data_IF_004689821009
#
_entry.id   IF_004689821009
#
_cell.length_a   1.000
_cell.length_b   1.000
_cell.length_c   1.000
_cell.angle_alpha   90.00
_cell.angle_beta   90.00
_cell.angle_gamma   90.00
#
_symmetry.space_group_name_H-M   'P 1'
#
loop_
_entity.id
_entity.type
_entity.pdbx_description
1 polymer ?
#
# COMPACT_ATOMS: atom_id res chain seq x y z
N UNK A 1 -19.75 -8.55 14.40
CA UNK A 1 -19.16 -8.68 12.69
C UNK A 1 -18.22 -9.15 12.81
N UNK A 2 -18.39 -10.79 11.72
CA UNK A 2 -17.84 -11.46 11.74
C UNK A 2 -16.52 -11.35 10.70
N UNK A 3 -14.95 -11.36 11.11
CA UNK A 3 -14.09 -10.56 10.86
C UNK A 3 -12.84 -11.76 10.62
N UNK A 4 -12.54 -11.69 9.43
CA UNK A 4 -11.33 -12.85 9.35
C UNK A 4 -10.32 -11.31 8.79
N UNK A 5 -9.45 -11.86 9.56
CA UNK A 5 -8.03 -11.15 9.22
C UNK A 5 -6.47 -12.29 8.93
N UNK A 6 -5.67 -11.75 7.61
CA UNK A 6 -4.42 -12.32 7.46
C UNK A 6 -3.29 -11.39 7.27
N UNK A 7 -2.59 -11.56 8.02
CA UNK A 7 -1.04 -10.63 7.54
C UNK A 7 0.13 -11.41 7.49
N UNK A 8 1.01 -10.67 6.74
CA UNK A 8 2.29 -10.87 6.17
C UNK A 8 3.36 -9.79 6.41
N UNK A 9 4.40 -10.00 7.40
CA UNK A 9 5.41 -9.16 7.49
C UNK A 9 6.57 -8.93 7.35
N UNK A 10 7.22 -8.69 6.51
CA UNK A 10 8.86 -8.75 6.05
C UNK A 10 9.79 -8.52 7.00
N UNK A 11 10.50 -8.52 7.55
CA UNK A 11 10.90 -7.87 9.02
C UNK A 11 12.80 -7.65 8.38
N UNK A 12 13.21 -6.47 8.26
CA UNK A 12 14.41 -5.88 8.10
C UNK A 12 15.57 -5.04 8.96
N UNK A 13 16.42 -5.10 9.08
CA UNK A 13 17.71 -4.58 10.72
C UNK A 13 16.99 -4.77 11.89
N UNK A 14 16.79 -6.16 11.60
CA UNK A 14 15.60 -6.51 12.92
C UNK A 14 14.37 -7.41 12.54
N UNK A 15 14.09 -8.12 13.72
CA UNK A 15 12.83 -8.85 13.60
C UNK A 15 11.83 -8.00 14.78
N UNK A 16 11.88 -6.55 15.46
CA UNK A 16 11.09 -6.10 16.09
C UNK A 16 10.11 -5.17 15.73
N UNK A 17 10.29 -4.94 14.92
CA UNK A 17 9.10 -4.11 14.02
C UNK A 17 7.93 -5.20 13.91
N UNK A 18 8.24 -5.89 12.67
CA UNK A 18 7.66 -7.16 12.34
C UNK A 18 6.67 -8.20 13.65
N UNK A 19 7.66 -8.56 14.58
CA UNK A 19 7.38 -9.18 15.27
C UNK A 19 5.66 -8.27 16.44
N UNK A 20 6.31 -7.31 16.74
CA UNK A 20 4.74 -6.33 17.14
C UNK A 20 3.97 -5.96 16.33
N UNK A 21 4.44 -5.69 15.02
CA UNK A 21 3.06 -5.36 14.01
C UNK A 21 2.55 -6.82 13.85
N UNK A 22 2.59 -8.05 14.01
CA UNK A 22 1.64 -9.32 13.79
C UNK A 22 1.63 -9.67 14.91
N UNK A 23 1.47 -9.06 16.13
CA UNK A 23 0.36 -8.81 17.31
C UNK A 23 -0.53 -7.83 17.91
N UNK A 24 -0.32 -7.05 17.32
CA UNK A 24 -1.13 -5.67 17.85
C UNK A 24 -1.72 -4.75 16.18
N UNK A 25 -1.43 -5.30 14.94
CA UNK A 25 -1.77 -4.55 14.18
C UNK A 25 -3.51 -4.39 14.00
N UNK A 26 -3.59 -6.01 14.27
CA UNK A 26 -5.51 -6.67 13.84
C UNK A 26 -6.11 -5.63 15.47
N UNK A 27 -5.41 -5.42 16.27
CA UNK A 27 -6.04 -5.18 17.04
C UNK A 27 -6.26 -3.45 16.99
N UNK A 28 -5.65 -2.57 16.51
CA UNK A 28 -5.45 -1.20 15.86
C UNK A 28 -6.59 -1.15 15.16
N UNK A 29 -6.69 -2.36 13.84
CA UNK A 29 -7.96 -2.25 12.77
C UNK A 29 -8.98 -2.50 13.86
N UNK A 30 -9.61 -3.59 14.34
CA UNK A 30 -10.17 -3.77 14.86
C UNK A 30 -10.93 -3.15 15.97
N UNK A 31 -10.37 -1.78 16.91
CA UNK A 31 -10.18 -0.62 17.10
C UNK A 31 -10.78 0.46 16.27
N UNK A 32 -10.50 0.74 15.27
CA UNK A 32 -10.71 1.69 14.40
C UNK A 32 -12.22 1.22 13.71
N UNK A 33 -12.12 0.12 13.45
CA UNK A 33 -13.31 -0.76 12.85
C UNK A 33 -14.55 -0.75 13.93
N UNK A 34 -14.23 -0.78 15.17
CA UNK A 34 -15.58 -0.29 16.20
C UNK A 34 -15.79 0.91 16.23
N UNK A 35 -15.60 1.73 15.94
CA UNK A 35 -15.86 3.32 15.83
C UNK A 35 -17.01 2.80 14.58
N UNK A 36 -16.90 2.89 13.94
CA UNK A 36 -17.71 2.72 12.62
C UNK A 36 -18.77 2.20 12.21
N UNK A 37 -18.68 0.86 12.88
CA UNK A 37 -19.36 -0.54 13.16
C UNK A 37 -21.20 -0.45 13.42
N UNK A 38 -21.66 0.66 13.81
CA UNK A 38 -23.14 1.20 13.98
C UNK A 38 -23.18 1.69 12.75
N UNK A 39 -22.70 2.63 11.89
CA UNK A 39 -23.07 3.51 10.62
C UNK A 39 -22.56 2.02 9.78
N UNK A 40 -21.74 1.34 9.63
CA UNK A 40 -21.94 -0.27 8.69
C UNK A 40 -23.08 -0.91 8.78
N UNK A 41 -23.56 -1.51 10.19
CA UNK A 41 -24.87 -2.12 10.24
C UNK A 41 -25.95 -1.46 9.29
N UNK A 42 -26.18 -0.27 9.10
CA UNK A 42 -27.51 0.35 8.45
C UNK A 42 -26.86 0.42 6.98
N UNK A 43 -26.47 -0.36 5.71
CA UNK A 43 -25.86 -0.51 4.52
C UNK A 43 -26.85 0.51 3.71
N UNK A 44 -28.23 0.90 4.11
CA UNK A 44 -29.53 1.59 3.42
C UNK A 44 -29.19 2.89 3.46
N UNK A 45 -29.00 3.49 4.55
CA UNK A 45 -28.20 4.69 4.96
C UNK A 45 -26.78 5.54 4.36
N UNK A 46 -26.54 6.32 3.75
CA UNK A 46 -25.08 6.48 3.79
C UNK A 46 -24.33 6.96 4.84
N UNK A 47 -23.14 6.91 5.08
CA UNK A 47 -22.24 7.39 5.81
C UNK A 47 -22.90 9.20 6.31
N UNK A 48 -22.92 9.71 7.65
CA UNK A 48 -23.42 10.97 8.24
C UNK A 48 -22.38 11.40 7.95
N UNK A 49 -22.40 12.98 6.69
CA UNK A 49 -20.46 13.80 6.72
C UNK A 49 -20.34 14.22 8.42
N UNK A 50 -21.43 14.67 9.24
CA UNK A 50 -20.89 15.31 10.47
C UNK A 50 -22.04 14.13 11.85
N UNK A 51 -21.56 13.78 12.66
CA UNK A 51 -21.90 12.80 13.61
C UNK A 51 -22.73 13.26 14.56
N UNK A 52 -23.95 12.93 14.89
CA UNK A 52 -24.98 13.99 15.48
C UNK A 52 -25.24 14.69 14.81
N UNK A 53 -25.77 15.31 13.61
CA UNK A 53 -26.86 15.59 12.91
C UNK A 53 -27.67 15.33 11.92
N UNK A 54 -28.93 16.01 12.28
CA UNK A 54 -29.86 15.02 11.82
C UNK A 54 -29.97 14.97 10.80
N UNK A 55 -30.40 13.89 9.61
CA UNK A 55 -30.26 14.31 8.08
C UNK A 55 -31.19 15.53 7.87
N UNK A 56 -31.15 16.35 7.11
CA UNK A 56 -31.84 17.23 6.77
C UNK A 56 -33.07 16.77 5.62
N UNK A 57 -33.92 16.83 6.18
CA UNK A 57 -35.26 16.35 5.27
C UNK A 57 -34.90 17.21 3.55
N UNK A 58 -34.32 16.95 2.60
CA UNK A 58 -34.47 17.25 1.34
C UNK A 58 -36.13 16.90 0.79
N UNK A 59 -36.63 17.78 1.14
CA UNK A 59 -38.10 18.29 0.70
C UNK A 59 -38.22 19.52 -0.13
N UNK A 60 -36.84 19.85 -1.17
CA UNK A 60 -36.54 21.12 -1.69
C UNK A 60 -36.40 20.63 -3.28
N UNK A 61 -37.59 20.65 -4.34
CA UNK A 61 -37.24 20.65 -5.88
C UNK A 61 -35.66 21.19 -6.46
N UNK A 62 -35.21 20.09 -6.72
CA UNK A 62 -34.02 20.69 -7.22
C UNK A 62 -34.36 21.48 -9.11
N UNK A 63 -34.35 22.56 -9.15
CA UNK A 63 -34.85 23.11 -10.48
C UNK A 63 -33.28 23.30 -10.64
N UNK A 64 -32.58 22.85 -11.76
CA UNK A 64 -31.01 23.65 -12.32
C UNK A 64 -31.23 24.88 -12.60
N UNK A 65 -30.39 25.45 -12.19
CA UNK A 65 -29.96 27.05 -12.73
C UNK A 65 -28.96 27.00 -13.67
N UNK A 66 -28.94 27.67 -14.55
CA UNK A 66 -27.38 27.39 -15.60
C UNK A 66 -26.99 29.03 -15.19
N UNK A 67 -25.38 28.81 -14.99
CA UNK A 67 -24.32 29.41 -14.58
C UNK A 67 -24.46 30.70 -15.09
N UNK A 68 -24.95 31.48 -15.41
CA UNK A 68 -24.57 32.82 -16.00
C UNK A 68 -25.49 34.17 -16.00
N UNK A 69 -25.81 34.24 -14.79
CA UNK A 69 -26.87 35.67 -14.74
C UNK A 69 -26.16 36.18 -13.13
N UNK A 70 -25.69 36.22 -12.24
CA UNK A 70 -25.19 36.68 -11.30
C UNK A 70 -23.84 37.61 -11.14
N UNK A 71 -24.05 38.14 -12.20
CA UNK A 71 -22.84 39.36 -12.29
C UNK A 71 -23.29 41.10 -12.74
N UNK A 72 -24.64 41.23 -11.65
CA UNK A 72 -25.11 42.67 -12.25
C UNK A 72 -25.37 42.99 -10.81
N UNK A 73 -24.51 44.00 -9.90
CA UNK A 73 -24.86 44.06 -8.36
C UNK A 73 -26.18 44.88 -8.84
N UNK A 74 -27.01 44.97 -7.32
CA UNK A 74 -27.79 45.65 -6.89
C UNK A 74 -27.91 46.18 -5.73
N UNK A 75 -27.32 47.15 -5.38
CA UNK A 75 -27.56 48.11 -4.38
C UNK A 75 -29.23 47.99 -3.56
N UNK A 76 -29.13 47.80 -2.08
CA UNK A 76 -30.42 47.83 -1.53
C UNK A 76 -30.44 47.20 0.12
N UNK A 77 -30.71 48.28 0.81
CA UNK A 77 -31.37 48.49 1.80
C UNK A 77 -30.76 47.22 3.40
N UNK A 78 -30.53 47.83 4.19
CA UNK A 78 -29.83 47.32 5.25
C UNK A 78 -31.84 47.14 6.49
N UNK A 79 -31.43 45.28 6.89
CA UNK A 79 -32.97 45.19 7.68
C UNK A 79 -33.35 44.10 7.65
N UNK A 80 -31.95 42.78 7.91
CA UNK A 80 -32.68 41.66 8.26
C UNK A 80 -31.79 40.67 8.44
N UNK A 81 -31.23 39.73 9.34
CA UNK A 81 -30.20 39.17 9.26
C UNK A 81 -30.50 37.73 8.83
N UNK A 82 -31.04 37.81 7.12
CA UNK A 82 -31.25 36.78 6.45
C UNK A 82 -29.94 35.57 5.75
N UNK A 83 -29.30 34.54 6.92
CA UNK A 83 -28.48 34.34 6.56
C UNK A 83 -28.18 34.25 4.54
N UNK A 84 -26.83 34.19 4.50
CA UNK A 84 -26.90 34.56 2.82
C UNK A 84 -26.81 33.02 2.51
N UNK A 85 -27.65 32.86 1.46
CA UNK A 85 -28.29 31.92 0.59
C UNK A 85 -26.21 30.78 0.29
N UNK A 86 -26.27 29.89 0.89
CA UNK A 86 -24.94 28.89 0.88
C UNK A 86 -24.88 28.52 -0.44
N UNK A 87 -24.33 29.53 -1.27
CA UNK A 87 -23.51 29.76 -3.01
C UNK A 87 -23.06 28.21 -3.28
N UNK A 88 -22.60 27.00 -1.98
CA UNK A 88 -21.52 26.30 -3.05
C UNK A 88 -21.17 24.89 -1.88
N UNK A 89 -23.07 24.50 -1.12
CA UNK A 89 -22.57 23.25 -0.47
C UNK A 89 -22.99 21.90 -1.29
N UNK A 90 -22.40 21.18 -2.05
CA UNK A 90 -22.14 20.11 -2.58
C UNK A 90 -22.06 19.27 -1.53
N UNK A 91 -22.69 18.14 -0.86
CA UNK A 91 -22.04 17.42 -0.15
C UNK A 91 -21.60 16.29 -1.13
N UNK A 92 -20.73 15.79 -0.81
CA UNK A 92 -20.41 14.44 -1.27
C UNK A 92 -20.74 13.19 -0.87
N UNK A 93 -21.33 12.15 -1.50
CA UNK A 93 -21.47 10.90 -1.21
C UNK A 93 -20.22 9.74 -0.83
N UNK A 94 -20.53 9.98 0.52
CA UNK A 94 -18.70 8.65 0.60
C UNK A 94 -19.38 7.14 0.73
N UNK A 95 -19.02 6.35 -0.03
CA UNK A 95 -19.36 4.68 0.38
C UNK A 95 -18.60 4.24 1.63
N UNK A 96 -19.81 3.12 1.93
CA UNK A 96 -19.48 2.76 3.47
C UNK A 96 -17.89 2.07 3.00
N UNK A 97 -17.29 1.52 1.70
CA UNK A 97 -16.29 1.01 2.19
C UNK A 97 -14.98 1.80 2.02
N UNK A 98 -14.92 3.65 1.92
CA UNK A 98 -13.97 4.26 2.41
C UNK A 98 -14.25 4.21 3.80
N UNK A 99 -15.15 3.80 4.69
CA UNK A 99 -14.91 4.18 5.69
C UNK A 99 -13.80 3.32 6.33
N UNK A 100 -14.15 1.53 5.47
CA UNK A 100 -13.14 0.57 6.19
C UNK A 100 -12.10 0.56 5.81
N UNK A 101 -12.04 1.36 4.64
CA UNK A 101 -10.32 1.90 4.06
C UNK A 101 -9.80 2.75 5.14
N UNK A 102 -10.19 3.96 5.33
CA UNK A 102 -10.01 5.05 6.52
C UNK A 102 -9.69 4.38 7.50
N UNK A 103 -10.47 3.44 7.84
CA UNK A 103 -10.10 2.86 9.36
C UNK A 103 -9.24 2.22 8.90
N UNK A 104 -8.67 1.63 8.43
CA UNK A 104 -7.57 0.40 8.21
C UNK A 104 -6.67 1.20 8.06
N UNK A 105 -5.99 2.31 6.75
CA UNK A 105 -4.97 3.46 6.90
C UNK A 105 -4.95 4.39 8.50
N UNK A 106 -5.73 4.31 9.25
CA UNK A 106 -5.67 4.93 10.30
C UNK A 106 -4.99 3.93 11.68
N UNK A 107 -5.52 2.71 11.32
CA UNK A 107 -4.68 1.62 11.86
C UNK A 107 -3.11 1.52 11.61
N UNK A 108 -2.26 2.04 10.25
CA UNK A 108 -1.70 1.73 10.05
C UNK A 108 -0.43 2.46 10.77
N UNK A 109 -1.35 3.82 10.71
CA UNK A 109 -0.41 5.05 11.46
C UNK A 109 -0.40 4.89 12.70
N UNK A 110 -1.22 4.37 13.44
CA UNK A 110 -1.60 4.44 15.03
C UNK A 110 -0.63 3.21 15.63
N UNK A 111 -0.24 1.93 14.67
CA UNK A 111 0.69 0.99 14.72
C UNK A 111 1.71 1.90 14.62
N UNK A 112 2.29 2.50 13.77
CA UNK A 112 3.41 2.61 13.40
C UNK A 112 4.16 3.90 14.40
N UNK A 113 3.10 4.82 15.11
CA UNK A 113 3.20 5.49 15.86
C UNK A 113 2.73 4.83 17.39
N UNK A 114 3.02 3.79 18.10
CA UNK A 114 3.06 3.09 18.59
C UNK A 114 4.41 2.37 18.80
N UNK A 115 5.11 1.74 17.29
CA UNK A 115 6.36 1.27 17.30
C UNK A 115 7.23 2.68 17.74
N UNK A 116 6.92 3.30 17.22
CA UNK A 116 8.09 4.97 17.47
C UNK A 116 7.59 5.25 19.42
N UNK A 117 6.93 4.83 19.88
CA UNK A 117 6.77 5.59 21.28
C UNK A 117 7.64 3.88 22.33
N UNK A 118 7.17 3.12 21.33
CA UNK A 118 7.40 1.81 22.49
C UNK A 118 8.90 1.48 22.40
N UNK A 119 9.64 1.64 21.01
CA UNK A 119 10.76 0.89 20.99
C UNK A 119 11.95 1.00 21.37
N UNK A 120 12.56 2.42 22.14
CA UNK A 120 13.23 2.29 23.24
C UNK A 120 13.06 1.45 24.48
N UNK A 121 11.96 1.49 25.03
CA UNK A 121 11.35 0.60 26.13
C UNK A 121 11.60 -0.62 26.05
N UNK A 122 10.84 -0.80 24.92
CA UNK A 122 10.72 -2.67 24.28
C UNK A 122 12.08 -3.17 23.47
N UNK A 123 13.34 -2.11 22.98
CA UNK A 123 14.34 -3.02 22.34
C UNK A 123 13.71 -2.84 21.22
N UNK A 124 12.40 -2.13 20.12
CA UNK A 124 12.15 -2.67 19.05
C UNK A 124 13.02 -2.23 18.03
N UNK A 125 13.55 -3.43 16.98
CA UNK A 125 14.73 -2.43 16.44
C UNK A 125 13.70 -3.36 14.53
N UNK A 126 14.61 -2.05 13.74
CA UNK A 126 14.47 -2.53 12.76
C UNK A 126 12.76 -1.73 12.02
N UNK A 127 12.56 -2.70 11.04
CA UNK A 127 11.33 -1.75 10.30
C UNK A 127 10.30 -2.98 9.92
N UNK A 128 9.63 -3.08 8.98
CA UNK A 128 8.62 -4.03 8.45
C UNK A 128 8.03 -3.79 6.98
N UNK A 129 7.97 -4.18 6.22
CA UNK A 129 6.71 -3.98 5.25
C UNK A 129 5.42 -4.92 6.23
N UNK A 130 4.30 -4.03 5.45
CA UNK A 130 2.78 -5.07 5.82
C UNK A 130 2.00 -5.38 5.12
N UNK A 131 1.54 -6.47 4.30
CA UNK A 131 0.49 -7.03 3.98
C UNK A 131 -0.82 -7.73 4.63
N UNK A 132 -1.92 -7.07 4.82
CA UNK A 132 -2.73 -7.36 5.25
C UNK A 132 -3.94 -7.46 4.60
N UNK A 133 -4.85 -8.88 4.93
CA UNK A 133 -6.04 -8.99 4.09
C UNK A 133 -7.02 -8.73 5.32
N UNK A 134 -7.92 -8.11 5.61
CA UNK A 134 -9.06 -7.85 5.94
C UNK A 134 -10.64 -8.59 4.86
N UNK A 135 -11.26 -9.38 5.51
CA UNK A 135 -12.35 -10.15 5.41
C UNK A 135 -13.70 -8.92 5.96
N UNK A 136 -14.30 -8.36 5.63
CA UNK A 136 -15.52 -7.74 6.26
C UNK A 136 -16.59 -7.67 4.95
N UNK A 137 -17.64 -7.62 5.83
CA UNK A 137 -19.52 -7.83 4.43
C UNK A 137 -19.28 -8.24 3.33
N UNK A 138 -18.59 -9.26 3.13
CA UNK A 138 -18.67 -10.23 1.77
C UNK A 138 -17.66 -9.68 0.77
N UNK A 139 -16.35 -8.64 1.24
CA UNK A 139 -15.56 -7.81 0.50
C UNK A 139 -14.11 -8.42 1.46
N UNK A 140 -13.31 -8.65 0.53
CA UNK A 140 -11.87 -8.46 1.06
C UNK A 140 -11.11 -7.33 0.89
N UNK A 141 -10.17 -6.65 2.07
CA UNK A 141 -9.97 -5.29 1.80
C UNK A 141 -8.14 -5.83 1.94
N UNK A 142 -7.45 -5.79 1.03
CA UNK A 142 -5.70 -5.93 0.58
C UNK A 142 -4.93 -4.72 0.98
N UNK A 143 -4.89 -4.60 2.50
CA UNK A 143 -4.03 -3.47 2.40
C UNK A 143 -2.34 -3.68 2.26
N UNK A 144 -1.81 -2.68 1.25
CA UNK A 144 0.17 -3.19 1.58
C UNK A 144 0.43 -1.93 1.54
N UNK A 145 1.89 -2.04 2.18
CA UNK A 145 2.61 -1.19 2.66
C UNK A 145 4.13 -1.78 2.83
N UNK A 146 5.09 -1.83 1.89
CA UNK A 146 6.09 -2.30 1.42
C UNK A 146 6.23 -2.99 -0.39
N UNK A 147 7.11 -4.15 -0.82
CA UNK A 147 7.28 -4.59 -1.49
C UNK A 147 6.57 -6.05 -1.39
N UNK A 148 6.26 -6.93 -0.30
CA UNK A 148 5.22 -7.87 -0.45
C UNK A 148 3.73 -7.89 -1.71
N UNK A 149 3.92 -8.48 -1.73
CA UNK A 149 2.36 -8.52 -2.90
C UNK A 149 1.58 -9.90 -2.82
N UNK A 150 0.14 -9.22 -3.23
CA UNK A 150 -0.90 -10.16 -3.10
C UNK A 150 -1.32 -10.36 -4.83
N UNK A 151 -1.72 -11.34 -5.06
CA UNK A 151 -2.69 -11.69 -6.11
C UNK A 151 -3.65 -12.51 -5.95
N UNK A 152 -5.03 -12.33 -6.52
CA UNK A 152 -6.05 -13.57 -6.97
C UNK A 152 -5.98 -14.28 -7.92
N UNK A 153 -5.91 -15.57 -8.11
CA UNK A 153 -6.16 -16.24 -8.68
C UNK A 153 -7.55 -16.82 -8.99
N UNK A 154 -8.16 -16.55 -9.93
CA UNK A 154 -9.44 -16.77 -9.90
C UNK A 154 -9.85 -17.11 -11.92
N UNK A 155 -10.38 -18.49 -11.79
CA UNK A 155 -10.92 -19.26 -12.95
C UNK A 155 -9.85 -18.88 -14.25
N UNK A 156 -8.39 -19.49 -13.85
CA UNK A 156 -6.80 -18.93 -14.54
C UNK A 156 -6.71 -17.52 -14.74
N UNK A 157 -7.63 -16.55 -14.64
CA UNK A 157 -7.10 -15.18 -14.23
C UNK A 157 -6.15 -15.07 -12.86
N UNK A 158 -5.51 -13.76 -13.41
CA UNK A 158 -4.71 -13.34 -12.74
C UNK A 158 -4.81 -11.71 -11.98
N UNK A 159 -5.32 -11.47 -11.03
CA UNK A 159 -5.43 -10.34 -10.65
C UNK A 159 -4.99 -9.77 -9.66
N UNK A 160 -4.23 -8.59 -9.42
CA UNK A 160 -3.46 -7.97 -9.04
C UNK A 160 -4.25 -7.31 -7.82
N UNK A 161 -3.80 -7.43 -6.15
CA UNK A 161 -4.20 -7.00 -5.46
C UNK A 161 -3.61 -6.27 -4.24
N UNK A 162 -2.43 -5.78 -4.54
CA UNK A 162 -1.17 -4.62 -4.06
C UNK A 162 -0.28 -4.41 -5.17
N UNK A 163 0.25 -3.14 -4.84
CA UNK A 163 1.01 -2.66 -5.60
C UNK A 163 2.32 -2.54 -4.80
N UNK A 164 3.54 -2.64 -5.52
CA UNK A 164 5.07 -2.58 -4.43
C UNK A 164 5.18 -1.48 -4.79
N UNK A 165 5.81 -0.65 -3.39
CA UNK A 165 5.95 0.59 -2.99
C UNK A 165 8.00 0.69 -2.70
N UNK A 166 8.12 0.34 -3.79
CA UNK A 166 9.26 0.47 -4.13
C UNK A 166 10.00 1.66 -4.36
N UNK A 167 11.86 2.62 -4.48
CA UNK A 167 12.17 3.69 -4.88
C UNK A 167 11.84 4.09 -6.11
N UNK A 168 11.79 2.94 -7.22
CA UNK A 168 11.31 3.87 -8.02
C UNK A 168 9.78 3.59 -8.70
N UNK A 169 9.08 2.77 -7.44
CA UNK A 169 7.62 2.86 -7.97
C UNK A 169 7.38 4.11 -7.55
N UNK A 170 7.63 4.79 -6.66
CA UNK A 170 7.44 5.77 -5.68
C UNK A 170 8.07 7.27 -5.98
N UNK A 171 8.97 7.20 -7.08
CA UNK A 171 9.99 8.59 -7.29
C UNK A 171 9.59 9.64 -7.14
N UNK A 172 8.47 9.44 -8.23
CA UNK A 172 7.52 10.91 -7.94
C UNK A 172 7.02 11.64 -6.58
N UNK A 173 6.46 10.42 -5.59
CA UNK A 173 6.30 10.95 -4.01
C UNK A 173 7.25 11.54 -3.72
N UNK A 174 8.22 10.84 -3.57
CA UNK A 174 9.63 10.69 -2.95
C UNK A 174 10.73 12.39 -3.61
N UNK A 175 10.63 12.46 -5.06
CA UNK A 175 11.21 13.53 -5.16
C UNK A 175 10.03 15.05 -4.88
N UNK A 176 8.39 14.98 -5.09
CA UNK A 176 7.93 15.70 -4.69
C UNK A 176 8.13 16.74 -2.75
N UNK A 177 8.38 15.28 -2.09
CA UNK A 177 8.61 15.42 -0.53
C UNK A 177 10.20 16.46 -0.54
N UNK A 178 10.96 15.84 -1.88
CA UNK A 178 12.35 16.20 -1.14
C UNK A 178 12.40 17.94 -2.38
N UNK A 179 11.25 18.03 -2.81
CA UNK A 179 11.62 19.52 -3.51
C UNK A 179 11.29 20.26 -2.94
N UNK A 180 9.94 19.72 -1.90
CA UNK A 180 8.82 20.92 -1.18
C UNK A 180 9.96 20.66 0.66
N UNK A 181 10.66 20.01 0.82
CA UNK A 181 11.05 20.30 1.84
C UNK A 181 12.78 19.90 1.48
N UNK A 182 13.83 20.37 0.96
CA UNK A 182 14.75 20.40 0.73
C UNK A 182 15.77 20.13 2.08
N UNK A 183 15.68 20.67 3.02
CA UNK A 183 16.44 20.38 3.95
C UNK A 183 16.36 19.04 4.98
N UNK A 184 15.49 18.25 4.52
CA UNK A 184 15.60 16.35 4.68
C UNK A 184 16.51 15.67 3.60
N UNK A 185 17.19 16.65 3.16
CA UNK A 185 18.23 15.79 1.89
C UNK A 185 19.77 16.71 2.51
N UNK A 186 19.83 17.21 3.87
CA UNK A 186 21.00 17.25 4.53
C UNK A 186 22.02 18.12 3.36
N UNK A 187 21.72 19.04 2.31
CA UNK A 187 22.50 19.48 1.68
C UNK A 187 23.52 18.53 0.85
N UNK A 188 23.41 17.00 0.57
CA UNK A 188 23.99 16.26 0.30
C UNK A 188 23.32 15.03 -0.61
N UNK A 189 22.24 15.25 -0.73
CA UNK A 189 21.03 14.42 -1.93
C UNK A 189 20.72 16.07 -2.35
N UNK A 190 20.12 15.02 -3.75
CA UNK A 190 19.14 15.98 -4.35
C UNK A 190 18.21 14.86 -5.07
N UNK A 191 16.88 16.14 -4.69
CA UNK A 191 15.95 15.68 -6.07
C UNK A 191 15.66 15.23 -7.37
N UNK A 192 16.63 16.08 -8.12
CA UNK A 192 16.71 15.95 -9.05
C UNK A 192 17.38 14.38 -10.05
N UNK A 193 16.81 13.94 -10.40
CA UNK A 193 17.29 12.25 -11.31
C UNK A 193 18.10 12.96 -12.61
N UNK A 194 19.55 11.80 -12.68
CA UNK A 194 20.51 11.95 -13.84
C UNK A 194 20.73 10.51 -14.44
N UNK A 195 20.44 10.43 -15.69
CA UNK A 195 20.76 9.00 -15.87
C UNK A 195 22.37 8.40 -15.84
N UNK A 196 23.03 9.05 -14.69
CA UNK A 196 23.93 8.50 -14.07
C UNK A 196 24.49 9.83 -13.11
N UNK A 197 25.38 9.14 -12.07
CA UNK A 197 25.98 10.58 -11.16
C UNK A 197 27.05 11.41 -12.58
N UNK A 198 26.48 12.32 -12.16
CA UNK A 198 27.44 13.73 -12.51
C UNK A 198 28.30 13.97 -12.34
N UNK A 199 29.61 14.17 -12.86
CA UNK A 199 31.01 14.67 -12.46
C UNK A 199 31.53 15.98 -12.59
N UNK A 200 32.26 16.63 -11.73
CA UNK A 200 32.88 17.57 -11.74
C UNK A 200 32.88 18.43 -12.96
N UNK A 201 33.96 17.66 -13.96
CA UNK A 201 34.03 17.94 -15.74
C UNK A 201 32.91 17.86 -16.20
N UNK A 202 32.11 18.30 -15.74
CA UNK A 202 30.62 18.39 -16.80
C UNK A 202 29.85 19.41 -16.06
N UNK A 203 30.40 20.32 -15.20
CA UNK A 203 29.72 21.61 -14.86
C UNK A 203 29.61 22.90 -16.46
N UNK A 204 28.55 23.09 -16.48
CA UNK A 204 28.36 23.66 -17.79
C UNK A 204 27.93 22.94 -19.25
N UNK A 205 28.16 21.73 -18.81
CA UNK A 205 27.92 21.36 -20.19
C UNK A 205 25.85 20.96 -19.80
N UNK A 206 25.35 20.62 -21.24
CA UNK A 206 23.80 19.80 -21.10
C UNK A 206 23.59 17.97 -21.00
N UNK A 207 22.83 18.02 -19.81
CA UNK A 207 22.67 16.55 -18.95
C UNK A 207 21.35 16.15 -19.34
N UNK A 208 21.11 15.37 -19.45
CA UNK A 208 19.50 14.77 -19.50
C UNK A 208 19.01 14.81 -18.22
N UNK A 209 17.97 14.71 -17.74
CA UNK A 209 17.52 15.30 -16.15
C UNK A 209 15.61 15.21 -16.11
N UNK A 210 15.45 14.81 -15.15
CA UNK A 210 13.96 14.70 -14.72
C UNK A 210 13.69 15.17 -13.58
N UNK A 211 12.41 15.78 -13.50
CA UNK A 211 12.10 15.86 -11.85
C UNK A 211 10.88 15.32 -10.89
N UNK A 212 10.60 15.92 -10.48
CA UNK A 212 8.94 15.05 -9.98
C UNK A 212 7.78 15.14 -10.23
N UNK A 213 8.03 16.17 -11.21
CA UNK A 213 6.10 16.46 -12.18
C UNK A 213 6.59 15.82 -13.73
N UNK A 214 7.76 14.94 -14.26
CA UNK A 214 8.19 14.32 -15.18
C UNK A 214 8.15 13.28 -15.19
N UNK A 215 7.70 12.65 -16.13
CA UNK A 215 7.22 11.45 -16.63
C UNK A 215 8.47 10.96 -17.75
N UNK A 216 9.18 12.16 -18.75
CA UNK A 216 9.73 12.19 -19.58
C UNK A 216 11.43 12.43 -19.16
N UNK A 217 12.13 13.07 -20.25
CA UNK A 217 13.97 13.48 -19.53
C UNK A 217 13.60 15.18 -20.64
N UNK A 218 14.42 16.04 -19.98
CA UNK A 218 14.40 16.79 -20.43
C UNK A 218 16.48 17.10 -20.05
N UNK A 219 16.51 18.12 -20.74
CA UNK A 219 17.96 18.73 -20.91
C UNK A 219 18.14 19.77 -20.09
N UNK A 220 19.53 19.82 -18.68
CA UNK A 220 19.46 21.18 -17.99
C UNK A 220 20.99 21.39 -18.46
N UNK A 221 21.32 22.62 -18.19
CA UNK A 221 23.02 22.74 -17.85
C UNK A 221 23.23 22.49 -16.46
N UNK A 222 24.32 21.62 -16.37
CA UNK A 222 24.75 20.92 -15.17
C UNK A 222 25.36 22.82 -14.40
N UNK A 223 25.42 22.27 -12.98
CA UNK A 223 25.63 23.35 -12.15
C UNK A 223 25.89 22.60 -10.75
N UNK A 224 26.70 23.00 -9.95
CA UNK A 224 27.69 22.36 -8.93
C UNK A 224 26.61 21.84 -7.71
N UNK A 225 25.36 22.36 -7.47
CA UNK A 225 24.57 21.58 -6.89
C UNK A 225 23.67 20.37 -7.35
N UNK A 226 24.18 20.26 -8.93
CA UNK A 226 23.91 18.55 -9.54
C UNK A 226 24.65 17.41 -8.96
N UNK A 227 26.13 17.90 -8.37
CA UNK A 227 27.05 17.27 -8.56
C UNK A 227 26.38 16.42 -6.71
N UNK A 228 25.55 16.73 -6.19
CA UNK A 228 24.96 16.11 -4.53
C UNK A 228 24.66 14.82 -5.12
N UNK A 229 24.37 14.00 -3.99
CA UNK A 229 23.96 12.82 -4.74
C UNK A 229 22.41 12.18 -5.08
N UNK A 230 22.02 11.16 -5.83
CA UNK A 230 21.08 11.46 -5.79
C UNK A 230 19.95 10.67 -5.04
N UNK A 231 18.39 11.44 -4.26
CA UNK A 231 17.85 10.79 -3.48
C UNK A 231 17.41 9.18 -3.40
N UNK A 232 17.28 8.90 -4.92
CA UNK A 232 17.04 7.33 -5.36
C UNK A 232 18.32 6.76 -6.02
N UNK A 233 19.04 5.98 -5.50
CA UNK A 233 20.32 5.30 -6.18
C UNK A 233 20.29 4.25 -6.29
N UNK A 234 20.55 3.80 -7.66
CA UNK A 234 20.53 2.01 -7.75
C UNK A 234 19.07 2.02 -8.68
N UNK A 235 18.98 0.91 -9.27
CA UNK A 235 18.12 0.21 -10.31
C UNK A 235 17.72 -1.21 -9.94
N UNK A 236 16.04 -1.07 -10.26
CA UNK A 236 14.99 -1.61 -10.04
C UNK A 236 15.85 -2.65 -9.00
N UNK A 237 15.67 -3.68 -8.20
CA UNK A 237 15.97 -4.05 -6.77
C UNK A 237 17.40 -4.13 -6.39
N UNK A 238 17.76 -3.60 -6.70
CA UNK A 238 19.04 -2.31 -6.23
C UNK A 238 18.66 -1.11 -5.72
N UNK A 239 17.58 -0.61 -5.96
CA UNK A 239 17.55 0.78 -6.09
C UNK A 239 17.23 1.25 -4.47
N UNK A 240 17.60 2.14 -3.47
CA UNK A 240 17.48 2.53 -2.59
C UNK A 240 16.82 4.03 -2.47
N UNK A 241 16.63 4.32 -0.89
CA UNK A 241 16.09 5.75 -0.94
C UNK A 241 17.63 5.78 -0.19
N UNK A 242 18.77 7.00 -0.46
CA UNK A 242 19.68 7.65 -0.27
C UNK A 242 21.03 6.53 0.50
N UNK A 243 20.95 5.25 -0.52
CA UNK A 243 21.45 4.18 -0.75
C UNK A 243 21.11 3.31 0.58
N UNK A 244 20.26 3.66 1.39
CA UNK A 244 19.94 3.63 2.52
C UNK A 244 18.65 2.24 2.87
N UNK A 245 17.57 2.19 2.57
CA UNK A 245 16.30 1.43 2.45
C UNK A 245 16.04 0.79 0.77
N UNK A 246 15.28 -0.78 1.01
CA UNK A 246 14.86 -0.60 -0.31
C UNK A 246 13.28 -0.71 -0.69
N UNK A 247 12.44 -0.26 0.50
CA UNK A 247 11.07 0.15 0.76
C UNK A 247 11.23 1.48 0.66
N UNK A 248 9.86 1.77 0.54
CA UNK A 248 9.39 3.39 0.68
C UNK A 248 7.99 3.47 1.87
N UNK A 249 7.69 2.06 1.61
CA UNK A 249 6.28 2.06 2.90
C UNK A 249 7.06 1.09 4.03
N UNK A 250 6.38 1.11 4.80
CA UNK A 250 6.79 0.34 5.91
C UNK A 250 5.91 0.69 7.48
N UNK A 251 6.49 0.22 8.40
CA UNK A 251 6.44 0.14 9.95
C UNK A 251 7.68 -0.13 10.57
N UNK A 252 7.72 1.26 11.56
CA UNK A 252 9.14 0.96 12.20
C UNK A 252 10.45 1.70 11.51
N UNK A 253 11.24 1.76 11.55
CA UNK A 253 12.60 2.38 11.25
C UNK A 253 13.08 3.52 11.74
N UNK A 254 12.14 4.00 12.85
CA UNK A 254 12.29 5.43 13.56
C UNK A 254 13.56 6.48 13.73
N UNK A 255 14.40 5.08 13.80
CA UNK A 255 16.05 5.66 14.13
C UNK A 255 16.57 5.55 13.14
N UNK A 256 16.32 5.02 11.66
CA UNK A 256 17.34 4.99 10.34
C UNK A 256 17.46 6.24 10.02
N UNK A 257 18.97 6.03 9.88
CA UNK A 257 19.59 7.06 9.14
C UNK A 257 20.52 7.05 7.95
N UNK A 258 20.57 7.93 6.84
CA UNK A 258 21.57 7.03 6.01
C UNK A 258 22.96 7.68 6.71
N UNK A 259 23.44 6.61 6.24
CA UNK A 259 24.95 5.63 6.93
C UNK A 259 26.11 6.97 6.94
N UNK A 260 26.93 7.31 8.42
CA UNK A 260 28.22 8.17 8.59
C UNK A 260 27.08 9.67 8.26
N UNK A 261 25.59 9.41 8.95
CA UNK A 261 25.34 10.82 8.61
C UNK A 261 24.25 11.58 9.58
N UNK A 262 23.39 12.16 9.85
CA UNK A 262 22.46 12.60 10.18
C UNK A 262 21.08 13.00 9.73
N UNK A 263 21.34 12.75 8.51
CA UNK A 263 19.95 12.43 7.58
C UNK A 263 18.77 11.25 7.67
N UNK A 264 17.66 11.50 8.34
CA UNK A 264 16.65 10.28 8.53
C UNK A 264 16.37 10.00 7.37
N UNK A 265 15.51 8.35 7.34
CA UNK A 265 15.00 8.18 6.17
C UNK A 265 14.01 8.62 5.96
N UNK A 266 12.87 8.51 7.49
CA UNK A 266 11.49 9.32 7.72
C UNK A 266 11.94 10.72 7.31
N UNK A 267 10.76 11.40 6.68
CA UNK A 267 9.54 10.99 6.12
C UNK A 267 9.34 10.47 4.66
N UNK A 268 10.56 10.07 4.50
CA UNK A 268 10.43 9.56 2.73
C UNK A 268 9.84 7.66 3.19
N UNK A 269 10.20 7.16 3.59
CA UNK A 269 9.70 6.05 4.25
C UNK A 269 8.16 6.16 5.39
N UNK A 270 6.68 5.88 4.54
CA UNK A 270 5.77 6.15 5.08
C UNK A 270 4.82 5.14 5.67
N UNK A 271 4.36 5.23 6.66
CA UNK A 271 3.33 4.08 7.17
C UNK A 271 2.22 3.66 6.35
N UNK A 272 2.07 4.54 5.29
CA UNK A 272 0.71 4.73 5.27
C UNK A 272 0.20 3.86 3.48
N UNK A 273 -0.55 2.46 3.82
CA UNK A 273 -1.11 1.58 3.51
C UNK A 273 -1.77 1.82 1.72
N UNK A 274 -1.57 1.32 1.08
CA UNK A 274 -2.52 1.34 -0.55
C UNK A 274 -3.48 -0.13 -0.18
N UNK A 275 -5.07 0.29 -0.19
CA UNK A 275 -5.72 -0.65 0.81
C UNK A 275 -6.87 -0.60 -1.34
N UNK A 276 -6.53 -1.91 -1.80
CA UNK A 276 -7.47 -2.32 -2.91
C UNK A 276 -8.45 -3.69 -2.16
N UNK A 277 -9.99 -3.23 -2.86
CA UNK A 277 -11.36 -3.68 -2.86
C UNK A 277 -11.34 -4.69 -3.95
N UNK A 278 -11.78 -6.24 -3.03
CA UNK A 278 -12.37 -7.31 -4.08
C UNK A 278 -13.59 -7.39 -3.52
N UNK A 279 -14.26 -7.31 -4.38
CA UNK A 279 -15.87 -8.29 -3.20
C UNK A 279 -16.12 -9.16 -3.82
N UNK A 280 -16.34 -9.94 -2.80
CA UNK A 280 -16.40 -11.60 -3.03
C UNK A 280 -17.64 -12.15 -3.85
N UNK A 281 -19.19 -10.92 -3.75
CA UNK A 281 -20.08 -11.12 -4.01
C UNK A 281 -20.10 -11.07 -5.78
N UNK A 282 -19.66 -10.33 -6.22
CA UNK A 282 -19.48 -10.09 -7.66
C UNK A 282 -19.25 -11.53 -8.32
N UNK A 283 -18.59 -12.41 -7.72
CA UNK A 283 -18.25 -14.09 -8.63
C UNK A 283 -18.98 -14.64 -7.71
N UNK A 284 -18.83 -15.82 -8.55
CA UNK A 284 -18.20 -17.41 -7.86
C UNK A 284 -17.34 -17.43 -7.81
N UNK A 285 -16.64 -18.15 -6.97
CA UNK A 285 -15.83 -18.95 -6.85
C UNK A 285 -15.76 -20.22 -6.52
N UNK A 286 -14.76 -20.99 -7.17
CA UNK A 286 -14.33 -22.51 -7.34
C UNK A 286 -13.54 -22.64 -5.96
N UNK A 287 -13.53 -24.22 -5.62
CA UNK A 287 -12.49 -24.76 -4.43
C UNK A 287 -10.89 -24.13 -5.43
N UNK A 288 -10.67 -24.00 -5.86
CA UNK A 288 -9.25 -23.45 -6.73
C UNK A 288 -9.16 -22.28 -7.15
N UNK A 289 -9.90 -21.32 -6.63
CA UNK A 289 -9.95 -19.94 -6.71
C UNK A 289 -8.71 -19.58 -5.22
N UNK A 290 -8.10 -18.49 -5.38
CA UNK A 290 -7.31 -18.32 -4.57
C UNK A 290 -6.97 -16.69 -4.09
N UNK A 291 -6.67 -16.58 -3.37
CA UNK A 291 -6.09 -15.37 -3.04
C UNK A 291 -4.21 -15.48 -2.02
N UNK A 292 -3.42 -15.17 -3.15
CA UNK A 292 -1.72 -15.80 -2.63
C UNK A 292 -1.57 -14.41 -1.55
N UNK A 293 -0.85 -14.32 -0.56
CA UNK A 293 -0.11 -13.13 -0.44
C UNK A 293 1.24 -14.07 -0.13
N UNK A 294 2.43 -12.76 -0.20
CA UNK A 294 4.14 -13.82 0.15
C UNK A 294 4.75 -12.25 0.32
N UNK A 295 5.70 -13.18 0.89
CA UNK A 295 6.97 -12.00 0.65
C UNK A 295 7.86 -11.25 -0.59
N UNK A 296 9.00 -10.49 -0.80
CA UNK A 296 9.56 -10.60 -2.15
C UNK A 296 10.24 -11.61 -2.16
N UNK A 297 10.61 -12.32 -0.92
CA UNK A 297 11.64 -13.64 -1.24
C UNK A 297 10.73 -14.71 -2.11
N UNK A 298 9.41 -14.62 -2.22
CA UNK A 298 8.77 -15.25 -3.28
C UNK A 298 9.27 -14.32 -4.76
N UNK A 299 8.57 -13.24 -4.64
CA UNK A 299 7.98 -12.53 -6.22
C UNK A 299 9.22 -12.06 -6.65
N UNK A 300 10.48 -12.17 -6.13
CA UNK A 300 11.68 -11.89 -6.74
C UNK A 300 12.44 -12.46 -7.49
N UNK A 301 12.08 -14.35 -7.66
CA UNK A 301 12.14 -14.96 -8.50
C UNK A 301 11.16 -15.90 -9.38
N UNK A 302 9.83 -15.54 -9.05
CA UNK A 302 8.60 -16.19 -9.82
C UNK A 302 7.67 -14.96 -10.18
N UNK A 303 7.24 -14.70 -11.57
CA UNK A 303 6.15 -14.04 -12.33
C UNK A 303 4.94 -14.63 -11.24
N UNK A 304 4.17 -13.38 -11.50
CA UNK A 304 2.93 -13.36 -11.26
C UNK A 304 1.53 -14.66 -12.09
N UNK A 305 2.63 -15.15 -13.41
CA UNK A 305 2.16 -15.95 -13.93
C UNK A 305 2.24 -17.47 -13.68
N UNK A 306 3.99 -17.56 -13.40
CA UNK A 306 4.38 -18.73 -12.78
C UNK A 306 3.89 -19.22 -11.68
N UNK A 307 3.41 -18.25 -10.63
CA UNK A 307 3.05 -18.38 -8.76
C UNK A 307 1.56 -19.23 -9.62
N UNK A 308 0.56 -18.08 -10.80
CA UNK A 308 -1.05 -18.62 -11.09
C UNK A 308 -0.72 -20.41 -11.58
N UNK A 309 0.48 -20.32 -12.25
CA UNK A 309 0.29 -21.49 -13.44
C UNK A 309 0.50 -23.08 -12.24
N UNK A 310 1.46 -22.77 -11.31
CA UNK A 310 2.05 -23.41 -10.11
C UNK A 310 0.66 -24.10 -9.33
N UNK A 311 -0.17 -22.87 -8.89
CA UNK A 311 -1.30 -23.31 -8.18
C UNK A 311 -2.38 -23.69 -8.78
N UNK A 312 -2.49 -23.47 -10.00
CA UNK A 312 -3.63 -23.88 -11.03
C UNK A 312 -3.21 -25.06 -11.48
N UNK A 313 -1.89 -25.70 -11.21
CA UNK A 313 -1.57 -27.41 -12.34
C UNK A 313 -1.41 -28.03 -10.40
N UNK A 314 -1.43 -27.45 -9.29
CA UNK A 314 -1.18 -27.89 -7.70
C UNK A 314 -1.96 -28.80 -7.20
N UNK A 315 -3.45 -26.98 -7.33
CA UNK A 315 -4.67 -27.50 -6.80
C UNK A 315 -5.79 -28.80 -7.08
N UNK A 316 -5.71 -28.72 -8.09
CA UNK A 316 -6.76 -29.88 -8.78
C UNK A 316 -6.14 -31.19 -8.56
N UNK A 317 -5.02 -31.72 -8.28
CA UNK A 317 -4.91 -33.22 -8.43
C UNK A 317 -5.09 -32.93 -6.73
N UNK A 318 -4.83 -32.44 -5.93
CA UNK A 318 -5.18 -32.55 -4.12
C UNK A 318 -6.66 -32.78 -4.16
N UNK A 319 -7.33 -33.49 -3.13
CA UNK A 319 -8.53 -33.55 -2.84
C UNK A 319 -8.94 -32.18 -2.35
N UNK A 320 -10.35 -32.18 -2.92
CA UNK A 320 -11.27 -30.76 -2.33
C UNK A 320 -11.44 -30.23 -1.39
N UNK A 321 -11.48 -31.20 -0.58
CA UNK A 321 -12.03 -31.49 1.21
C UNK A 321 -10.74 -31.39 1.69
N UNK A 322 -9.60 -32.28 1.52
CA UNK A 322 -8.10 -32.21 1.53
C UNK A 322 -7.83 -30.89 2.79
N UNK A 323 -7.80 -31.45 4.13
CA UNK A 323 -7.59 -29.83 5.04
C UNK A 323 -6.16 -28.91 5.02
N UNK A 324 -5.05 -29.97 4.39
CA UNK A 324 -3.86 -29.59 3.92
C UNK A 324 -3.64 -28.91 2.92
N UNK A 325 -4.82 -29.21 1.71
CA UNK A 325 -4.78 -28.58 0.35
C UNK A 325 -4.00 -27.53 0.20
N UNK A 326 -4.27 -26.22 0.57
CA UNK A 326 -4.03 -24.70 0.78
C UNK A 326 -2.07 -24.73 1.38
N UNK A 327 -1.79 -25.23 2.48
CA UNK A 327 -1.10 -25.85 2.87
C UNK A 327 0.32 -25.71 2.41
N UNK A 328 0.13 -27.15 1.65
CA UNK A 328 0.53 -27.86 0.48
C UNK A 328 1.30 -27.18 -0.72
N UNK A 329 0.08 -26.35 -0.73
CA UNK A 329 0.25 -25.35 -2.40
C UNK A 329 0.80 -24.13 -2.16
N UNK A 330 1.19 -23.60 -0.77
CA UNK A 330 1.64 -22.54 -0.26
C UNK A 330 3.46 -23.43 0.16
N UNK A 331 3.81 -24.80 0.27
CA UNK A 331 5.27 -25.31 0.71
C UNK A 331 5.54 -25.48 -1.14
N UNK A 332 4.50 -25.69 -1.72
CA UNK A 332 5.17 -25.61 -3.21
C UNK A 332 5.60 -24.78 -4.04
N UNK A 333 4.81 -23.97 -3.66
CA UNK A 333 5.78 -21.94 -3.84
C UNK A 333 6.72 -21.82 -3.47
N UNK A 334 7.29 -22.34 -1.67
CA UNK A 334 8.00 -22.32 -1.30
C UNK A 334 8.95 -22.78 -1.65
N UNK A 335 9.25 -24.00 -1.98
CA UNK A 335 9.97 -24.70 -2.70
C UNK A 335 10.54 -24.39 -4.25
N UNK A 336 9.76 -24.04 -4.46
CA UNK A 336 9.67 -23.55 -5.98
C UNK A 336 10.43 -22.45 -6.29
N UNK A 337 10.28 -21.39 -5.20
CA UNK A 337 11.07 -20.01 -5.26
C UNK A 337 12.57 -20.16 -4.88
N UNK A 338 12.55 -21.34 -3.53
CA UNK A 338 14.06 -21.26 -3.20
C UNK A 338 14.67 -22.31 -4.48
N UNK A 339 14.00 -23.30 -4.82
CA UNK A 339 14.90 -24.06 -5.80
C UNK A 339 15.96 -25.53 -5.30
N UNK A 340 16.68 -26.01 -6.03
CA UNK A 340 17.92 -26.93 -5.71
C UNK A 340 19.04 -26.45 -5.34
N UNK A 341 19.72 -26.46 -4.10
CA UNK A 341 21.00 -26.22 -4.19
C UNK A 341 22.16 -26.83 -4.92
N UNK A 342 23.02 -25.79 -5.74
CA UNK A 342 23.77 -26.41 -6.75
C UNK A 342 25.28 -25.45 -6.33
N UNK A 343 26.33 -26.30 -6.47
CA UNK A 343 27.54 -25.22 -6.24
C UNK A 343 27.93 -24.05 -6.30
N UNK A 344 26.91 -23.31 -6.79
CA UNK A 344 26.66 -21.37 -7.36
C UNK A 344 25.47 -21.17 -6.51
N UNK A 345 25.11 -21.50 -5.77
CA UNK A 345 24.19 -21.63 -5.09
C UNK A 345 22.55 -22.00 -5.63
N UNK A 346 21.26 -20.89 -4.79
CA UNK A 346 19.97 -21.81 -5.00
C UNK A 346 19.75 -21.64 -6.28
N UNK A 347 18.88 -22.67 -7.19
CA UNK A 347 18.85 -22.70 -8.64
C UNK A 347 17.09 -23.04 -8.92
N UNK A 348 16.70 -22.65 -9.76
CA UNK A 348 14.91 -22.89 -9.97
C UNK A 348 15.12 -23.09 -11.23
N UNK A 349 13.69 -23.41 -11.72
CA UNK A 349 13.43 -23.95 -13.09
C UNK A 349 14.63 -23.00 -14.32
N UNK A 350 14.85 -23.49 -15.08
CA UNK A 350 15.99 -22.90 -15.81
C UNK A 350 17.18 -22.25 -15.55
N UNK A 351 17.61 -22.64 -14.65
CA UNK A 351 19.44 -22.55 -13.91
C UNK A 351 19.08 -21.01 -13.50
N UNK A 352 17.92 -20.52 -13.90
CA UNK A 352 17.78 -19.45 -12.55
C UNK A 352 18.01 -19.10 -11.26
N UNK A 353 18.52 -17.93 -10.73
CA UNK A 353 18.97 -17.81 -9.22
C UNK A 353 17.25 -18.66 -8.30
N UNK A 354 18.04 -19.29 -7.46
CA UNK A 354 16.37 -19.29 -6.78
C UNK A 354 16.56 -17.58 -5.49
N UNK A 355 15.92 -17.81 -4.94
CA UNK A 355 15.75 -17.03 -3.71
C UNK A 355 16.75 -16.82 -3.17
N UNK A 356 17.63 -16.29 -2.16
CA UNK A 356 18.25 -16.53 -1.29
C UNK A 356 17.43 -15.59 0.37
N UNK A 357 16.56 -15.43 0.27
CA UNK A 357 15.56 -14.29 1.11
C UNK A 357 14.69 -14.96 2.09
N UNK A 358 14.58 -14.85 3.21
CA UNK A 358 12.87 -15.48 3.82
C UNK A 358 11.63 -15.65 2.72
N UNK A 359 11.09 -16.21 2.85
CA UNK A 359 10.34 -16.80 1.68
C UNK A 359 8.88 -17.24 2.76
N UNK A 360 7.58 -16.56 2.42
CA UNK A 360 6.43 -16.71 3.59
C UNK A 360 5.67 -16.53 2.33
N UNK A 361 4.70 -17.39 2.42
CA UNK A 361 3.50 -17.88 1.70
C UNK A 361 1.88 -18.02 1.85
N UNK A 362 0.98 -17.56 1.88
CA UNK A 362 -0.29 -17.77 2.49
C UNK A 362 -0.91 -18.03 1.45
N UNK A 363 -1.66 -18.86 1.05
CA UNK A 363 -3.09 -19.69 -0.24
C UNK A 363 -4.03 -19.48 0.79
N UNK A 364 -5.52 -18.71 0.27
CA UNK A 364 -6.20 -18.61 0.92
C UNK A 364 -7.62 -18.29 0.33
N UNK A 365 -8.42 -19.81 0.17
CA UNK A 365 -9.15 -19.99 -0.64
C UNK A 365 -10.42 -18.85 -0.46
N UNK A 366 -10.89 -18.52 -1.83
CA UNK A 366 -11.91 -18.00 -2.24
C UNK A 366 -13.42 -18.39 -1.60
N UNK A 367 -13.32 -19.41 -1.90
CA UNK A 367 -14.97 -20.39 -1.70
C UNK A 367 -15.70 -19.78 -0.42
N UNK A 368 -15.21 -20.01 0.57
CA UNK A 368 -15.21 -19.71 1.68
C UNK A 368 -16.88 -18.16 1.60
N UNK A 369 -15.87 -17.21 0.65
CA UNK A 369 -16.47 -16.33 0.76
C UNK A 369 -18.33 -16.09 0.36
N UNK A 370 -18.55 -17.10 -0.92
CA UNK A 370 -19.50 -17.39 -1.46
C UNK A 370 -20.48 -18.08 0.03
N UNK A 371 -20.30 -18.90 1.07
CA UNK A 371 -20.85 -19.19 1.89
C UNK A 371 -21.88 -18.63 2.96
N UNK A 372 -21.29 -17.29 2.82
CA UNK A 372 -21.78 -16.18 3.90
C UNK A 372 -23.20 -15.49 3.52
N UNK A 373 -23.28 -15.39 2.17
CA UNK A 373 -24.14 -14.91 1.29
C UNK A 373 -26.01 -15.44 1.82
N UNK A 374 -25.61 -17.25 2.33
CA UNK A 374 -26.90 -18.04 2.00
C UNK A 374 -27.29 -17.59 3.58
N UNK A 375 -26.71 -17.46 4.52
CA UNK A 375 -27.95 -17.02 5.86
C UNK A 375 -27.88 -15.79 5.98
N UNK A 376 -28.52 -15.34 4.88
CA UNK A 376 -29.25 -13.69 4.89
C UNK A 376 -30.95 -14.43 4.46
N UNK A 377 -30.96 -15.65 4.27
CA UNK A 377 -32.67 -15.84 3.87
C UNK A 377 -33.33 -15.72 5.83
#
# INVERSE_FOLDING_TARGET
>A
MHLHYWSLFDGHAGSGAAVVASKLLQHHILEQLQEIVDIMKNSAVLPPTCLGEEPENMTANSRTLTRAASLRSGVGAPGSPSTPPTRFFTEKKIPHECLVIGAIESAFKEMDLQIERERTIYNISGGCTALVVVYLLGKLYVANAGDSRAIIIRNGEVVPMSSEFTPETERQRLQYLAFMQPHLLGNEFTHLEFPRRVQRKEIGKRMLYRDFNMTGWAYKTIEEDDLKFPLIYGEGKKARVMATIGVTRGLGDHDLKVHDSNIYIKPFLSSTPEVKVYDLQQYEHGPDDVLILATDGLWDVLLNEEVAEAVTNFLPNCDPDGPHRYTLAAQDLVMRARGVLKDRGWRISNDRLGSGDDISVFVIPLIHGNKQSLNKQ
#
